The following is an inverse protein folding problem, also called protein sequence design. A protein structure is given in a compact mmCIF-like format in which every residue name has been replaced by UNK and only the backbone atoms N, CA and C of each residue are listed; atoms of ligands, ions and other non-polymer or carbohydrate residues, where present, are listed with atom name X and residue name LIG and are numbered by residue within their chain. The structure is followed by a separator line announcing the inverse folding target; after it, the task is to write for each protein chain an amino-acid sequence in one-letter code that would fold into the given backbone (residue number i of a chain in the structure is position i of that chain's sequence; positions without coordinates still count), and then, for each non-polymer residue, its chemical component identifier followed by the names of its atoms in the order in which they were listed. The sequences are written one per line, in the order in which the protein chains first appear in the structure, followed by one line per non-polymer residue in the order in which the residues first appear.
data_IF_869479303844
#
_entry.id   IF_869479303844
#
_cell.length_a   1.000
_cell.length_b   1.000
_cell.length_c   1.000
_cell.angle_alpha   90.00
_cell.angle_beta   90.00
_cell.angle_gamma   90.00
#
_symmetry.space_group_name_H-M   'P 1'
#
loop_
_entity.id
_entity.type
_entity.pdbx_description
1 polymer ?
#
# COMPACT_ATOMS: atom_id res chain seq x y z
N UNK A 1 0.18 12.46 -4.12
CA UNK A 1 -0.59 12.04 -5.40
C UNK A 1 -0.80 10.70 -5.00
N UNK A 2 -1.28 10.40 -3.24
CA UNK A 2 -2.01 9.48 -2.67
C UNK A 2 -3.20 9.76 -2.05
N UNK A 3 -4.38 10.66 -2.30
CA UNK A 3 -5.05 11.33 -1.70
C UNK A 3 -6.90 10.34 -1.86
N UNK A 4 -7.34 10.14 -0.36
CA UNK A 4 -8.68 9.54 -0.55
C UNK A 4 -9.75 10.57 -1.92
N UNK A 5 -10.34 9.45 -2.36
CA UNK A 5 -11.35 9.61 -3.65
C UNK A 5 -12.50 10.37 -2.94
N UNK A 6 -13.37 11.11 -3.62
CA UNK A 6 -14.50 11.20 -3.37
C UNK A 6 -15.43 10.05 -2.87
N UNK A 7 -16.27 10.24 -1.84
CA UNK A 7 -17.35 8.95 -1.87
C UNK A 7 -18.03 8.68 -3.39
N UNK A 8 -18.01 7.41 -3.71
CA UNK A 8 -18.76 7.08 -4.99
C UNK A 8 -18.11 6.61 -6.34
N UNK A 9 -16.75 7.74 -5.90
CA UNK A 9 -15.71 7.38 -7.18
C UNK A 9 -14.61 6.48 -6.77
N UNK A 10 -14.30 5.64 -7.80
CA UNK A 10 -13.48 4.51 -7.84
C UNK A 10 -12.12 5.10 -7.52
N UNK A 11 -11.36 4.22 -6.97
CA UNK A 11 -9.80 4.67 -6.16
C UNK A 11 -9.37 3.27 -6.33
N UNK A 12 -7.98 3.15 -6.08
CA UNK A 12 -7.00 2.57 -5.76
C UNK A 12 -7.22 2.48 -4.12
N UNK A 13 -7.16 0.94 -3.98
CA UNK A 13 -7.31 0.23 -2.06
C UNK A 13 -5.96 0.03 -2.38
N UNK A 14 -5.55 0.94 -0.72
CA UNK A 14 -4.29 0.40 -0.18
C UNK A 14 -4.80 -0.07 1.68
N UNK A 15 -4.06 -0.99 1.89
CA UNK A 15 -4.72 -1.94 3.08
C UNK A 15 -3.36 -1.54 4.10
N UNK A 16 -3.77 -1.43 5.27
CA UNK A 16 -2.72 -0.95 6.25
C UNK A 16 -2.88 -1.67 7.67
N UNK A 17 -1.97 -1.90 8.44
CA UNK A 17 -2.41 -2.20 9.87
C UNK A 17 -1.61 -3.31 10.49
N UNK A 18 -1.86 -4.03 11.48
CA UNK A 18 -0.83 -4.87 12.39
C UNK A 18 -1.10 -6.26 11.37
N UNK A 19 -1.90 -6.82 10.61
CA UNK A 19 -2.13 -7.97 9.65
C UNK A 19 -1.09 -7.56 8.43
N UNK A 20 -0.56 -6.26 8.17
CA UNK A 20 0.46 -6.41 6.70
C UNK A 20 1.44 -7.00 7.19
N UNK A 21 2.01 -8.29 6.17
CA UNK A 21 3.13 -8.67 6.10
C UNK A 21 4.53 -7.93 6.33
N UNK A 22 5.66 -8.43 6.68
CA UNK A 22 6.89 -7.55 6.69
C UNK A 22 7.42 -7.28 5.09
N UNK A 23 6.54 -7.93 4.12
CA UNK A 23 7.23 -8.14 2.37
C UNK A 23 7.87 -9.56 2.27
N UNK A 24 7.99 -9.44 0.77
CA UNK A 24 8.52 -10.63 0.22
C UNK A 24 9.96 -10.82 0.70
N UNK A 25 10.21 -12.17 1.54
CA UNK A 25 11.56 -12.67 1.66
C UNK A 25 12.46 -12.21 0.21
N UNK A 26 13.45 -11.73 0.50
CA UNK A 26 14.66 -12.02 -0.25
C UNK A 26 13.96 -10.88 -1.90
N UNK A 27 13.28 -10.31 -1.28
CA UNK A 27 12.59 -9.37 -2.86
C UNK A 27 12.34 -8.10 -2.82
N UNK A 28 13.83 -7.11 -2.56
CA UNK A 28 13.71 -6.67 -2.03
C UNK A 28 13.21 -4.73 -2.77
N UNK A 29 13.41 -5.21 -4.26
CA UNK A 29 12.98 -3.99 -5.30
C UNK A 29 11.15 -4.19 -5.40
N UNK A 30 10.55 -5.27 -5.24
CA UNK A 30 9.02 -5.45 -5.34
C UNK A 30 8.56 -5.42 -3.78
N UNK A 31 9.41 -5.33 -2.75
CA UNK A 31 8.78 -4.47 -1.19
C UNK A 31 8.74 -3.20 -1.02
N UNK A 32 9.97 -2.38 -2.43
CA UNK A 32 9.66 -0.90 -2.29
C UNK A 32 8.73 -0.81 -3.05
N UNK A 33 8.05 -1.13 -3.98
CA UNK A 33 6.76 -0.95 -4.46
C UNK A 33 5.55 -1.18 -4.44
N UNK A 34 5.54 -2.19 -3.11
CA UNK A 34 3.99 -2.98 -3.14
C UNK A 34 3.60 -2.45 -1.50
N UNK A 35 5.05 -2.12 -0.68
CA UNK A 35 5.33 -1.91 0.95
C UNK A 35 5.63 -0.23 0.92
N UNK A 36 4.69 0.66 0.55
CA UNK A 36 4.77 1.81 1.05
C UNK A 36 4.94 2.36 2.12
N UNK A 37 5.74 3.89 2.38
CA UNK A 37 5.48 4.59 3.83
C UNK A 37 3.60 4.96 3.96
N UNK A 38 3.47 4.82 5.13
CA UNK A 38 2.01 5.96 5.09
C UNK A 38 1.64 7.01 5.37
N UNK A 39 1.64 7.98 4.38
CA UNK A 39 1.72 9.45 3.69
C UNK A 39 1.23 10.46 4.82
#
# INVERSE_FOLDING_TARGET
HQQPVPYGVAGEIFIGGDGVARGYLNLAEVNAERFLADP
#
